data_IF_230727629261
#
_entry.id   IF_230727629261
#
_cell.length_a   1.000
_cell.length_b   1.000
_cell.length_c   1.000
_cell.angle_alpha   90.00
_cell.angle_beta   90.00
_cell.angle_gamma   90.00
#
_symmetry.space_group_name_H-M   'P 1'
#
loop_
_entity.id
_entity.type
_entity.pdbx_description
1 polymer ?
#
# COMPACT_ATOMS: atom_id res chain seq x y z
N UNK A 1 -62.90 -40.99 3.52
CA UNK A 1 -61.55 -41.19 4.08
C UNK A 1 -60.16 -41.20 2.96
N UNK A 2 -58.97 -40.67 3.29
CA UNK A 2 -58.06 -40.68 3.08
C UNK A 2 -57.59 -40.85 1.52
N UNK A 3 -57.03 -40.34 0.74
CA UNK A 3 -55.84 -39.90 1.08
C UNK A 3 -55.12 -38.38 0.17
N UNK A 4 -55.04 -37.31 1.25
CA UNK A 4 -54.02 -35.93 0.96
C UNK A 4 -52.60 -36.87 0.95
N UNK A 5 -51.50 -35.89 -0.04
CA UNK A 5 -50.10 -35.92 0.13
C UNK A 5 -49.55 -35.99 -1.16
N UNK A 6 -49.57 -34.81 -1.99
CA UNK A 6 -48.66 -33.42 -1.88
C UNK A 6 -47.58 -33.86 -2.11
N UNK A 7 -46.57 -33.68 -3.14
CA UNK A 7 -45.59 -33.85 -3.29
C UNK A 7 -44.64 -32.76 -3.34
N UNK A 8 -43.77 -32.98 -1.96
CA UNK A 8 -43.43 -31.76 -1.94
C UNK A 8 -41.88 -31.83 -2.61
N UNK A 9 -41.71 -31.13 -3.37
CA UNK A 9 -40.22 -30.97 -4.47
C UNK A 9 -39.61 -30.01 -2.99
N UNK A 10 -38.61 -31.10 -2.90
CA UNK A 10 -37.40 -30.72 -1.88
C UNK A 10 -36.54 -30.42 -2.67
N UNK A 11 -36.35 -29.07 -3.23
CA UNK A 11 -35.55 -28.08 -4.13
C UNK A 11 -34.32 -27.83 -2.84
N UNK A 12 -33.46 -28.82 -2.98
CA UNK A 12 -32.52 -28.60 -2.03
C UNK A 12 -31.18 -27.76 -2.63
N UNK A 13 -31.62 -26.46 -2.14
CA UNK A 13 -30.94 -25.12 -2.29
C UNK A 13 -29.88 -25.43 -1.49
N UNK A 14 -28.81 -26.31 -2.13
CA UNK A 14 -27.72 -26.24 -1.18
C UNK A 14 -27.25 -24.53 -1.83
N UNK A 15 -27.48 -23.71 -0.83
CA UNK A 15 -26.98 -22.14 -0.56
C UNK A 15 -25.58 -22.72 0.13
N UNK A 16 -24.34 -23.21 -0.98
CA UNK A 16 -23.15 -22.79 -0.63
C UNK A 16 -22.70 -21.35 -0.61
N UNK A 17 -23.27 -20.63 0.53
CA UNK A 17 -22.92 -19.65 1.25
C UNK A 17 -20.99 -19.72 1.13
N UNK A 18 -20.09 -19.46 0.12
CA UNK A 18 -19.04 -19.51 0.00
C UNK A 18 -18.85 -17.96 1.25
N UNK A 19 -18.31 -18.36 2.18
CA UNK A 19 -18.01 -16.85 3.09
C UNK A 19 -16.76 -16.78 2.43
N UNK A 20 -16.72 -15.82 1.90
CA UNK A 20 -15.77 -14.90 0.62
C UNK A 20 -15.03 -14.50 2.38
N UNK A 21 -13.85 -15.39 2.27
CA UNK A 21 -12.72 -14.83 3.16
C UNK A 21 -12.70 -13.35 3.14
N UNK A 22 -12.63 -12.54 4.44
CA UNK A 22 -12.61 -11.47 4.75
C UNK A 22 -11.00 -10.92 3.87
N UNK A 23 -11.60 -10.11 2.84
CA UNK A 23 -10.71 -9.59 1.71
C UNK A 23 -9.96 -8.56 2.64
N UNK A 24 -8.65 -8.55 3.61
CA UNK A 24 -7.90 -7.67 4.10
C UNK A 24 -7.69 -6.59 3.55
N UNK A 25 -7.29 -6.44 2.29
CA UNK A 25 -7.37 -5.51 1.46
C UNK A 25 -8.52 -4.63 1.00
N UNK A 26 -9.62 -5.57 0.70
CA UNK A 26 -10.49 -4.38 0.12
C UNK A 26 -11.08 -3.65 1.71
N UNK A 27 -11.02 -4.20 3.02
CA UNK A 27 -11.31 -3.65 4.32
C UNK A 27 -10.01 -2.49 4.16
N UNK A 28 -9.02 -2.79 3.96
CA UNK A 28 -7.90 -1.71 4.50
C UNK A 28 -8.57 -0.28 3.67
N UNK A 29 -8.57 -1.16 1.92
CA UNK A 29 -8.63 0.40 1.23
C UNK A 29 -10.56 1.04 1.54
N UNK A 30 -11.68 0.25 1.79
CA UNK A 30 -12.61 1.31 2.05
C UNK A 30 -12.72 1.87 3.23
N UNK A 31 -11.47 1.87 4.05
CA UNK A 31 -11.13 3.24 5.15
C UNK A 31 -10.99 4.53 4.89
N UNK A 32 -10.41 4.75 3.53
CA UNK A 32 -9.90 5.93 2.92
C UNK A 32 -10.96 6.02 2.07
N UNK A 33 -11.38 7.39 1.36
CA UNK A 33 -11.74 8.08 0.33
C UNK A 33 -10.39 8.18 -0.90
N UNK A 34 -9.44 8.19 -0.59
CA UNK A 34 -8.52 8.60 -1.67
C UNK A 34 -7.59 7.96 -0.72
N UNK A 35 -6.08 7.69 -1.99
CA UNK A 35 -4.80 7.68 -1.80
C UNK A 35 -4.24 7.84 -2.56
N UNK A 36 -3.51 8.46 -2.49
CA UNK A 36 -2.07 9.62 -3.16
C UNK A 36 -0.92 8.37 -2.99
N UNK A 37 0.18 8.27 -4.10
CA UNK A 37 1.22 7.77 -4.33
C UNK A 37 1.84 9.09 -4.89
N UNK A 38 3.47 9.24 -3.92
CA UNK A 38 4.27 10.55 -4.20
C UNK A 38 5.64 9.39 -4.15
N UNK A 39 6.11 9.65 -5.30
CA UNK A 39 7.59 9.06 -5.33
C UNK A 39 8.58 10.69 -5.52
N UNK A 40 9.74 10.23 -4.39
CA UNK A 40 10.98 11.17 -4.75
C UNK A 40 11.67 11.29 -5.95
N UNK A 41 12.70 12.55 -6.04
CA UNK A 41 13.68 12.58 -6.87
C UNK A 41 15.00 11.87 -6.19
N UNK A 42 14.97 11.67 -5.26
CA UNK A 42 16.15 10.81 -4.47
C UNK A 42 15.50 9.83 -3.30
N UNK A 43 16.76 9.52 -2.55
CA UNK A 43 16.71 8.72 -1.75
C UNK A 43 16.63 9.94 -0.35
N UNK A 44 15.33 9.65 0.76
CA UNK A 44 15.33 11.15 1.87
C UNK A 44 16.35 10.41 2.98
N UNK A 45 17.35 11.47 3.63
CA UNK A 45 17.93 11.15 4.47
C UNK A 45 17.18 11.10 5.51
N UNK A 46 16.59 9.91 6.27
CA UNK A 46 16.27 9.33 7.21
C UNK A 46 16.98 9.88 9.13
N UNK A 47 18.37 10.01 8.42
CA UNK A 47 19.02 10.02 10.41
C UNK A 47 19.09 10.97 11.09
N UNK A 48 18.86 12.63 10.21
CA UNK A 48 18.28 13.66 10.22
C UNK A 48 17.46 13.72 11.07
N UNK A 49 17.25 14.45 12.23
CA UNK A 49 16.57 15.03 12.57
C UNK A 49 15.53 16.25 11.83
N UNK A 50 16.12 17.30 10.83
CA UNK A 50 15.46 17.83 10.50
C UNK A 50 14.88 17.82 9.37
N UNK A 51 15.32 16.69 8.48
CA UNK A 51 14.51 15.86 7.73
C UNK A 51 12.83 15.14 8.06
N UNK A 52 12.80 15.12 9.12
CA UNK A 52 11.44 14.45 9.14
C UNK A 52 10.58 14.73 8.58
N UNK A 53 9.02 13.94 8.12
CA UNK A 53 8.41 14.41 8.14
C UNK A 53 7.49 14.95 8.78
N UNK A 54 6.85 15.90 7.77
CA UNK A 54 5.87 17.11 8.80
C UNK A 54 4.02 17.17 8.05
N UNK A 55 3.39 16.45 8.59
CA UNK A 55 2.20 16.93 8.22
C UNK A 55 1.27 18.29 8.65
N UNK A 56 0.90 19.13 8.11
CA UNK A 56 0.19 20.25 8.33
C UNK A 56 -0.64 21.02 7.60
N UNK A 57 -1.77 21.30 7.77
CA UNK A 57 -2.89 21.99 7.37
C UNK A 57 -3.01 21.51 5.99
N UNK A 58 -3.37 20.19 6.01
CA UNK A 58 -3.81 19.52 4.86
C UNK A 58 -2.48 19.08 4.09
N UNK A 59 -1.31 19.59 4.06
CA UNK A 59 0.01 19.11 2.94
C UNK A 59 0.97 18.65 3.93
N UNK A 60 1.46 17.74 3.11
CA UNK A 60 2.87 16.87 3.68
C UNK A 60 3.92 17.52 3.11
N UNK A 61 4.84 17.85 3.96
CA UNK A 61 6.44 18.47 4.05
C UNK A 61 7.48 17.86 4.05
N UNK A 62 7.92 17.77 2.65
CA UNK A 62 9.34 16.45 3.08
C UNK A 62 10.45 17.35 2.64
N UNK A 63 11.60 18.06 4.07
CA UNK A 63 12.55 18.85 3.73
C UNK A 63 13.45 18.05 2.86
N UNK A 64 14.29 19.19 1.74
CA UNK A 64 15.69 18.64 0.88
C UNK A 64 14.93 17.60 -0.44
N UNK A 65 14.00 17.10 -0.28
CA UNK A 65 13.07 16.60 -1.53
C UNK A 65 12.15 17.04 -2.49
N UNK A 66 12.20 16.90 -3.42
CA UNK A 66 11.44 17.20 -4.71
C UNK A 66 10.16 15.92 -5.17
N UNK A 67 9.14 16.36 -5.67
CA UNK A 67 8.35 15.25 -5.59
C UNK A 67 8.56 15.26 -6.92
N UNK A 68 8.46 14.02 -7.39
CA UNK A 68 8.39 13.71 -9.16
C UNK A 68 7.38 12.98 -9.84
N UNK A 69 6.26 12.12 -9.06
CA UNK A 69 5.02 11.90 -9.06
C UNK A 69 4.28 12.08 -7.88
N UNK A 70 3.06 12.32 -8.39
CA UNK A 70 2.05 12.57 -7.54
C UNK A 70 0.50 12.41 -7.93
N UNK A 71 0.32 10.96 -8.06
CA UNK A 71 -0.50 10.45 -8.48
C UNK A 71 -1.86 10.18 -7.36
N UNK A 72 -3.13 10.50 -7.79
CA UNK A 72 -4.04 9.19 -7.33
C UNK A 72 -4.31 7.81 -7.69
N UNK A 73 -4.66 7.10 -6.56
CA UNK A 73 -4.48 5.52 -6.88
C UNK A 73 -5.67 5.29 -7.51
N UNK A 74 -6.12 5.18 -8.86
CA UNK A 74 -7.39 4.25 -8.90
C UNK A 74 -7.88 2.82 -8.43
N UNK A 75 -8.81 1.95 -8.31
CA UNK A 75 -9.17 1.23 -7.85
C UNK A 75 -8.63 -0.26 -8.20
N UNK A 76 -7.65 -0.40 -9.56
CA UNK A 76 -7.26 -1.48 -9.77
C UNK A 76 -5.42 -1.28 -9.22
N UNK A 77 -4.98 -0.35 -9.39
CA UNK A 77 -3.34 0.12 -8.67
C UNK A 77 -3.60 -0.02 -7.69
N UNK A 78 -4.34 0.41 -6.65
CA UNK A 78 -4.72 0.60 -5.30
C UNK A 78 -4.67 -1.02 -4.78
N UNK A 79 -5.45 -1.79 -5.48
CA UNK A 79 -5.65 -3.33 -5.30
C UNK A 79 -4.18 -3.94 -5.24
N UNK A 80 -4.08 -3.85 -6.37
CA UNK A 80 -2.49 -4.58 -7.09
C UNK A 80 -1.61 -3.99 -5.82
N UNK A 81 -0.80 -2.44 -5.41
CA UNK A 81 -0.13 -2.18 -4.12
C UNK A 81 -0.44 -2.57 -3.09
N UNK A 82 -1.70 -2.63 -2.36
CA UNK A 82 -2.17 -3.12 -0.97
C UNK A 82 -2.60 -4.92 -1.21
N UNK A 83 -2.86 -5.75 -2.59
CA UNK A 83 -2.52 -6.96 -2.01
C UNK A 83 -0.83 -7.35 -1.71
N UNK A 84 0.22 -6.73 -2.36
CA UNK A 84 1.22 -6.87 -1.81
C UNK A 84 1.91 -6.20 -0.62
N UNK A 85 1.36 -5.27 -0.01
CA UNK A 85 1.74 -4.68 1.24
C UNK A 85 1.10 -5.31 2.12
N UNK A 86 0.51 -5.79 2.08
CA UNK A 86 -1.02 -6.76 2.89
C UNK A 86 -0.61 -8.15 3.10
N UNK A 87 0.07 -8.91 1.88
CA UNK A 87 0.28 -10.28 1.99
C UNK A 87 0.97 -11.14 2.74
N UNK A 88 1.02 -11.69 3.34
CA UNK A 88 1.90 -12.71 3.91
C UNK A 88 3.24 -12.60 3.93
N UNK A 89 4.14 -12.92 4.64
CA UNK A 89 5.64 -12.39 4.87
C UNK A 89 5.91 -14.12 4.79
N UNK A 90 6.12 -15.06 3.98
CA UNK A 90 6.53 -16.72 4.07
C UNK A 90 8.25 -16.96 4.56
N UNK A 91 9.13 -15.66 3.97
CA UNK A 91 10.76 -15.33 4.19
C UNK A 91 10.82 -14.21 3.61
N UNK A 92 11.41 -13.41 4.71
CA UNK A 92 11.93 -12.11 4.66
C UNK A 92 13.09 -11.91 4.76
N UNK A 93 13.62 -11.45 3.43
CA UNK A 93 14.97 -10.47 3.42
C UNK A 93 14.70 -9.02 4.05
N UNK A 94 15.39 -8.37 4.94
CA UNK A 94 15.50 -7.10 5.20
C UNK A 94 16.95 -6.55 5.59
N UNK A 95 17.52 -5.29 5.10
CA UNK A 95 18.17 -5.39 5.50
C UNK A 95 17.83 -3.96 6.17
N UNK A 96 19.59 -3.49 7.56
CA UNK A 96 19.07 -2.29 8.43
C UNK A 96 19.41 -1.04 7.79
N UNK A 97 18.42 -0.71 6.86
CA UNK A 97 18.98 0.80 6.47
C UNK A 97 17.47 1.18 6.13
N UNK A 98 16.94 2.60 5.84
CA UNK A 98 16.09 3.07 5.64
C UNK A 98 15.96 4.25 4.53
N UNK A 99 16.20 3.87 3.48
CA UNK A 99 16.43 4.81 2.19
C UNK A 99 15.11 5.39 1.66
N UNK A 100 14.32 5.69 1.68
CA UNK A 100 12.53 5.61 0.89
C UNK A 100 12.66 6.67 0.25
N UNK A 101 11.64 6.01 -0.72
CA UNK A 101 11.58 6.82 -2.02
C UNK A 101 10.17 7.25 -2.67
N UNK A 102 9.28 6.42 -1.90
CA UNK A 102 8.21 6.31 -1.99
C UNK A 102 6.71 6.54 -0.60
N UNK A 103 6.11 7.36 -0.93
CA UNK A 103 4.71 7.91 0.21
C UNK A 103 3.42 7.41 -0.29
N UNK A 104 2.91 6.72 0.60
CA UNK A 104 1.18 6.33 0.80
C UNK A 104 0.69 7.21 1.37
N UNK A 105 0.15 8.36 0.82
CA UNK A 105 -0.61 9.41 1.74
C UNK A 105 -2.42 8.73 1.79
N UNK A 106 -3.12 9.11 2.70
CA UNK A 106 -4.32 8.50 2.89
C UNK A 106 -5.64 9.49 3.47
N UNK A 107 -6.54 9.40 2.36
CA UNK A 107 -7.39 10.74 2.82
C UNK A 107 -8.93 10.38 3.55
N UNK A 108 -9.04 11.25 4.32
CA UNK A 108 -11.06 10.99 4.57
C UNK A 108 -11.30 12.42 4.27
N UNK A 109 -12.59 12.48 4.14
CA UNK A 109 -13.11 14.20 3.52
C UNK A 109 -12.32 15.08 2.77
N UNK A 110 -11.26 14.60 2.14
CA UNK A 110 -10.16 15.44 1.31
C UNK A 110 -9.28 15.78 2.31
N UNK A 111 -8.88 15.16 3.73
CA UNK A 111 -7.67 15.43 4.44
C UNK A 111 -7.28 13.97 4.49
N UNK A 112 -5.66 14.16 5.10
CA UNK A 112 -4.95 13.46 5.05
C UNK A 112 -4.94 12.95 6.68
N UNK A 113 -5.16 12.04 6.58
CA UNK A 113 -5.34 10.77 8.13
C UNK A 113 -4.16 10.01 8.27
N UNK A 114 -3.25 10.23 7.20
CA UNK A 114 -2.03 8.91 7.71
C UNK A 114 -0.89 9.31 6.44
N UNK A 115 -0.14 8.49 6.65
CA UNK A 115 0.74 8.59 5.51
C UNK A 115 1.37 6.87 5.63
N UNK A 116 2.25 6.41 4.77
CA UNK A 116 3.08 4.73 4.89
C UNK A 116 4.27 5.15 3.89
N UNK A 117 5.21 5.65 3.92
CA UNK A 117 6.59 6.08 3.39
C UNK A 117 7.33 4.48 3.88
N UNK A 118 7.36 4.15 2.61
CA UNK A 118 8.32 2.71 2.50
C UNK A 118 9.76 2.70 1.53
N UNK A 119 10.72 1.92 1.89
CA UNK A 119 11.63 2.26 0.69
C UNK A 119 11.24 0.75 0.20
N UNK A 120 11.42 0.32 -1.38
CA UNK A 120 11.06 -1.01 -1.75
C UNK A 120 12.16 -1.63 -1.99
N UNK A 121 13.43 -1.46 -1.71
CA UNK A 121 14.42 -2.00 -1.76
C UNK A 121 15.10 -2.68 -0.19
N UNK A 122 14.79 -2.34 0.68
CA UNK A 122 15.18 -2.49 2.15
C UNK A 122 13.90 -3.33 3.13
N UNK A 123 12.77 -2.72 2.68
CA UNK A 123 11.65 -3.00 3.41
C UNK A 123 11.36 -2.57 4.47
N UNK A 124 12.31 -1.03 5.08
CA UNK A 124 12.30 -0.45 5.77
C UNK A 124 10.82 0.85 5.18
N UNK A 125 10.41 1.17 6.77
CA UNK A 125 8.73 1.48 6.53
C UNK A 125 8.69 2.52 7.67
N UNK A 126 8.21 3.94 7.58
CA UNK A 126 7.85 5.08 8.48
C UNK A 126 6.60 5.14 8.20
N UNK A 127 5.39 5.54 8.86
CA UNK A 127 3.89 4.93 9.62
C UNK A 127 3.35 5.91 10.27
N UNK A 128 1.90 6.75 9.76
CA UNK A 128 1.00 7.49 10.94
C UNK A 128 0.78 6.29 12.11
N UNK A 129 0.73 6.54 13.34
CA UNK A 129 0.46 5.73 14.14
C UNK A 129 -1.12 4.82 14.05
N UNK A 130 -2.02 5.51 13.10
CA UNK A 130 -3.09 5.22 12.90
C UNK A 130 -3.06 4.23 11.42
N UNK A 131 -2.20 4.17 10.88
CA UNK A 131 -2.08 3.24 9.85
C UNK A 131 -1.26 1.80 10.69
N UNK A 132 -1.65 1.14 10.04
CA UNK A 132 -1.42 -0.42 10.30
C UNK A 132 -1.07 -1.07 9.01
N UNK A 133 -0.11 -0.71 8.35
CA UNK A 133 0.52 -1.56 7.26
C UNK A 133 1.92 -2.43 7.82
N UNK A 134 2.13 -3.60 7.67
CA UNK A 134 3.00 -3.89 8.05
C UNK A 134 4.55 -3.64 7.70
N UNK A 135 5.81 -3.51 7.90
CA UNK A 135 7.13 -3.65 7.22
C UNK A 135 6.75 -4.75 5.98
N UNK A 136 7.28 -4.06 5.37
CA UNK A 136 7.65 -5.50 3.59
C UNK A 136 9.26 -5.62 3.65
N UNK A 137 9.25 -6.85 2.84
CA UNK A 137 10.34 -7.98 2.80
C UNK A 137 11.10 -6.93 1.55
N UNK A 138 11.91 -7.20 1.05
CA UNK A 138 12.76 -6.66 -0.22
C UNK A 138 11.84 -7.38 -1.70
N UNK A 139 11.41 -8.71 -1.32
CA UNK A 139 10.68 -9.43 -2.20
C UNK A 139 9.30 -8.90 -2.64
N UNK A 140 8.52 -8.31 -1.76
CA UNK A 140 7.63 -7.56 -1.53
C UNK A 140 7.86 -6.01 -2.55
N UNK A 141 9.12 -5.51 -2.02
CA UNK A 141 9.37 -4.34 -2.71
C UNK A 141 9.69 -4.49 -4.53
N UNK A 142 10.34 -5.64 -4.45
CA UNK A 142 10.13 -6.09 -6.25
C UNK A 142 9.44 -6.36 -6.72
N UNK A 143 8.34 -6.39 -6.15
CA UNK A 143 6.73 -6.99 -7.10
C UNK A 143 6.21 -5.47 -6.70
N UNK A 144 6.36 -4.29 -5.59
CA UNK A 144 6.01 -3.00 -5.98
C UNK A 144 6.70 -2.24 -7.40
N UNK A 145 7.68 -2.33 -7.20
CA UNK A 145 8.63 -1.75 -8.22
C UNK A 145 8.00 -2.29 -9.76
N UNK A 146 7.80 -3.53 -10.01
CA UNK A 146 7.10 -4.10 -11.14
C UNK A 146 5.87 -3.61 -11.39
N UNK A 147 4.87 -2.91 -10.27
CA UNK A 147 3.79 -2.33 -9.73
C UNK A 147 4.02 -0.67 -10.54
N UNK A 148 4.99 -0.67 -10.13
CA UNK A 148 5.49 0.99 -10.74
C UNK A 148 5.67 1.36 -11.85
N UNK A 149 6.49 0.33 -12.73
CA UNK A 149 7.15 0.15 -13.50
C UNK A 149 5.65 0.36 -14.87
N UNK A 150 4.63 -0.65 -14.81
CA UNK A 150 3.51 -0.46 -15.34
C UNK A 150 2.21 0.27 -15.20
N UNK A 151 2.78 1.31 -13.70
CA UNK A 151 2.44 2.82 -13.68
C UNK A 151 2.89 3.26 -14.48
N UNK A 152 3.81 3.52 -15.41
CA UNK A 152 4.62 4.88 -15.31
C UNK A 152 5.14 6.00 -15.10
N UNK A 153 5.21 5.19 -13.98
CA UNK A 153 5.92 6.40 -12.72
C UNK A 153 7.22 7.09 -12.84
N UNK A 154 7.46 7.90 -12.58
CA UNK A 154 9.21 8.62 -13.24
C UNK A 154 10.69 8.04 -12.13
N UNK A 155 9.98 7.92 -10.93
CA UNK A 155 10.32 6.90 -10.08
C UNK A 155 9.45 5.68 -9.63
N UNK A 156 9.99 4.91 -10.26
CA UNK A 156 9.50 3.23 -10.29
C UNK A 156 10.17 2.52 -9.00
N UNK A 157 11.22 2.89 -7.90
CA UNK A 157 11.94 2.05 -7.08
C UNK A 157 13.05 1.43 -7.41
N UNK A 158 12.96 1.37 -8.67
CA UNK A 158 14.57 0.61 -9.18
C UNK A 158 15.65 1.84 -9.14
N UNK A 159 16.58 1.38 -8.75
CA UNK A 159 18.05 2.38 -8.09
C UNK A 159 18.52 2.03 -9.92
N UNK A 160 18.31 3.22 -10.94
CA UNK A 160 18.82 3.13 -12.27
C UNK A 160 20.26 4.41 -11.86
N UNK A 161 21.33 3.82 -11.91
CA UNK A 161 22.66 4.31 -12.04
C UNK A 161 23.37 4.33 -10.75
N UNK A 162 24.52 4.33 -11.13
CA UNK A 162 25.58 4.13 -9.73
C UNK A 162 25.64 5.57 -9.25
N UNK A 163 25.33 5.74 -7.92
CA UNK A 163 25.77 6.61 -6.97
C UNK A 163 26.95 5.93 -6.27
N UNK A 164 28.00 7.10 -5.83
CA UNK A 164 29.07 7.11 -4.90
C UNK A 164 28.29 6.88 -3.75
N UNK A 165 28.79 6.25 -3.13
CA UNK A 165 28.30 6.00 -1.88
C UNK A 165 29.26 6.69 -0.74
N UNK A 166 28.45 8.20 -0.55
CA UNK A 166 29.65 8.94 -0.03
C UNK A 166 30.06 8.16 1.36
#
# INVERSE_FOLDING_TARGET
>A
MSKVILHILIVSILLVSCVEKPNKTENFLNQYDKIKLISYNKHREVYSTNNKIKIANNTIKIPNIQYIDNIVLNKKNSKKIFNILLSEQKKCSRADCYNPRHILLFYKKNNIVGFYEFCAECGGSEQSKNINIPPICSEQGDELIKVFKEMNLKNDGEESGNYEYF
#
